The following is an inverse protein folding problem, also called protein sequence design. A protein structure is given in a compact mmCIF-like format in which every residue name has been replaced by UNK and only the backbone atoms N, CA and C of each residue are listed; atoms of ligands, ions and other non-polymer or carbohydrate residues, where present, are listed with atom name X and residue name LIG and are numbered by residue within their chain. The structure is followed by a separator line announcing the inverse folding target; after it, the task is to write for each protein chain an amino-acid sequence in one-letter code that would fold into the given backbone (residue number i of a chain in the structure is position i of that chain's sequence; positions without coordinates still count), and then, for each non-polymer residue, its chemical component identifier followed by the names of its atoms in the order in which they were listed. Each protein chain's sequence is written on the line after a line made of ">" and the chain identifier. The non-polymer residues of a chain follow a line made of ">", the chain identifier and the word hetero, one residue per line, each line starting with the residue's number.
data_IF_034627849228
#
_entry.id   IF_034627849228
#
_cell.length_a   1.000
_cell.length_b   1.000
_cell.length_c   1.000
_cell.angle_alpha   90.00
_cell.angle_beta   90.00
_cell.angle_gamma   90.00
#
_symmetry.space_group_name_H-M   'P 1'
#
loop_
_entity.id
_entity.type
_entity.pdbx_description
1 polymer ?
#
# COMPACT_ATOMS: atom_id res chain seq x y z
N UNK A 1 -5.25 13.94 1.51
CA UNK A 1 -4.86 15.12 0.71
C UNK A 1 -3.17 15.62 1.58
N UNK A 2 -2.47 15.19 0.68
CA UNK A 2 -0.82 15.74 0.98
C UNK A 2 -1.28 17.35 1.20
N UNK A 3 -1.42 18.25 1.40
CA UNK A 3 -2.30 19.35 1.18
C UNK A 3 -2.77 19.95 2.32
N UNK A 4 -2.17 21.34 3.36
CA UNK A 4 -1.95 21.69 4.15
C UNK A 4 -2.95 22.51 4.87
N UNK A 5 -4.10 22.57 4.48
CA UNK A 5 -4.87 22.78 5.01
C UNK A 5 -6.93 22.32 4.42
N UNK A 6 -7.55 22.48 4.95
CA UNK A 6 -8.93 21.75 4.79
C UNK A 6 -9.16 22.08 3.54
N UNK A 7 -9.03 21.00 2.75
CA UNK A 7 -9.22 21.69 1.15
C UNK A 7 -10.61 21.99 0.80
N UNK A 8 -10.22 23.17 0.23
CA UNK A 8 -11.88 23.80 -0.02
C UNK A 8 -12.62 23.12 -0.51
N UNK A 9 -11.89 21.89 -2.12
CA UNK A 9 -12.94 21.20 -3.08
C UNK A 9 -13.32 20.05 -2.13
N UNK A 10 -14.50 19.98 -2.68
CA UNK A 10 -15.29 18.76 -1.96
C UNK A 10 -14.49 17.57 -2.79
N UNK A 11 -14.27 16.93 -0.94
CA UNK A 11 -13.37 15.78 -1.19
C UNK A 11 -14.21 14.82 -1.51
N UNK A 12 -14.93 14.56 -2.50
CA UNK A 12 -15.57 13.83 -3.42
C UNK A 12 -14.81 13.85 -4.83
N UNK A 13 -14.40 14.61 -4.94
CA UNK A 13 -13.25 15.38 -6.27
C UNK A 13 -11.19 14.89 -6.10
N UNK A 14 -10.70 14.44 -6.81
CA UNK A 14 -9.04 14.40 -7.03
C UNK A 14 -8.79 15.64 -5.91
N UNK A 15 -8.33 15.96 -5.43
CA UNK A 15 -7.76 17.00 -4.56
C UNK A 15 -6.64 17.68 -5.18
N UNK A 16 -7.35 19.21 -5.95
CA UNK A 16 -6.42 19.59 -7.08
C UNK A 16 -5.03 20.24 -6.63
N UNK A 17 -3.77 20.12 -7.34
CA UNK A 17 -2.76 20.78 -6.72
C UNK A 17 -3.02 21.96 -5.95
N UNK A 18 -2.54 22.01 -4.62
CA UNK A 18 -2.65 23.18 -4.20
C UNK A 18 -2.29 24.65 -4.80
N UNK A 19 -2.98 25.19 -5.06
CA UNK A 19 -2.75 26.41 -5.71
C UNK A 19 -2.10 27.74 -5.11
N UNK A 20 -1.95 27.33 -3.52
CA UNK A 20 -1.33 28.28 -2.84
C UNK A 20 0.18 28.74 -3.10
N UNK A 21 0.69 29.84 -2.55
CA UNK A 21 2.42 29.98 -2.47
C UNK A 21 2.62 29.05 -1.45
N UNK A 22 4.07 28.38 -1.31
CA UNK A 22 4.55 28.05 -0.32
C UNK A 22 4.75 28.81 1.06
N UNK A 23 4.70 27.99 1.79
CA UNK A 23 4.95 28.39 3.36
C UNK A 23 6.43 28.60 4.16
N UNK A 24 7.49 27.84 3.33
CA UNK A 24 8.55 28.26 3.63
C UNK A 24 8.97 29.51 3.48
N UNK A 25 9.64 29.96 4.40
CA UNK A 25 10.99 30.87 4.50
C UNK A 25 11.83 31.14 5.68
N UNK A 26 12.65 31.72 4.90
CA UNK A 26 14.08 32.07 6.04
C UNK A 26 14.03 33.45 6.23
N UNK A 27 15.01 33.52 7.30
CA UNK A 27 15.62 34.83 7.56
C UNK A 27 16.16 35.94 6.21
N UNK A 28 16.49 35.12 5.05
CA UNK A 28 16.79 35.91 3.93
C UNK A 28 15.79 35.73 2.80
N UNK A 29 15.40 35.22 2.39
CA UNK A 29 13.97 34.87 1.66
C UNK A 29 12.96 34.04 2.10
N UNK A 30 11.72 34.50 0.86
CA UNK A 30 10.57 33.36 1.20
C UNK A 30 10.33 32.46 -0.02
N UNK A 31 9.87 31.53 -0.29
CA UNK A 31 9.58 30.89 -1.24
C UNK A 31 8.67 31.44 -2.64
N UNK A 32 8.80 31.39 -3.63
CA UNK A 32 7.31 31.66 -4.80
C UNK A 32 7.23 30.66 -5.39
N UNK A 33 7.43 30.10 -5.37
CA UNK A 33 7.21 28.56 -5.82
C UNK A 33 5.72 28.05 -5.05
N UNK A 34 4.97 27.41 -5.68
CA UNK A 34 3.45 26.66 -6.11
C UNK A 34 3.44 25.95 -4.62
N UNK A 35 2.82 25.31 -3.63
CA UNK A 35 2.55 24.28 -2.70
C UNK A 35 2.68 23.16 -3.52
N UNK A 36 3.52 22.18 -3.29
CA UNK A 36 4.08 20.80 -3.50
C UNK A 36 5.19 20.77 -4.70
N UNK A 37 5.06 21.76 -4.73
CA UNK A 37 6.76 22.15 -5.59
C UNK A 37 7.82 21.72 -4.81
N UNK A 38 9.52 21.49 -5.58
CA UNK A 38 10.49 21.30 -5.01
C UNK A 38 11.12 22.83 -4.23
N UNK A 39 11.02 23.15 -3.36
CA UNK A 39 11.63 24.55 -2.63
C UNK A 39 13.14 24.41 -3.31
N UNK A 40 13.39 25.39 -3.35
CA UNK A 40 15.48 25.65 -3.70
C UNK A 40 15.59 26.18 -2.40
N UNK A 41 16.46 25.33 -1.78
CA UNK A 41 17.35 25.96 -0.71
C UNK A 41 18.02 26.92 -0.28
N UNK A 42 18.36 27.50 1.04
CA UNK A 42 18.63 28.91 0.29
C UNK A 42 20.10 28.85 0.57
N UNK A 43 20.94 29.43 0.04
CA UNK A 43 22.07 28.94 0.18
C UNK A 43 23.20 30.56 0.55
N UNK A 44 22.61 31.61 1.65
CA UNK A 44 23.41 32.33 2.36
C UNK A 44 23.56 31.65 3.29
N UNK A 45 24.47 31.92 4.07
CA UNK A 45 25.65 31.92 5.44
C UNK A 45 23.90 31.79 6.63
N UNK A 46 23.98 30.87 7.13
CA UNK A 46 23.25 30.44 8.79
C UNK A 46 22.84 31.91 9.53
N UNK A 47 22.26 32.52 9.85
CA UNK A 47 21.95 33.63 10.36
C UNK A 47 22.26 33.18 11.89
N UNK A 48 22.21 31.77 12.01
CA UNK A 48 22.32 31.40 13.60
C UNK A 48 23.63 32.33 14.78
N UNK A 49 22.86 32.89 15.53
CA UNK A 49 24.00 33.47 15.75
C UNK A 49 23.40 33.49 17.52
N UNK A 50 24.77 33.04 18.39
CA UNK A 50 24.21 33.23 19.99
C UNK A 50 25.52 33.42 20.71
N UNK A 51 25.63 34.59 21.84
CA UNK A 51 27.07 34.81 22.38
C UNK A 51 27.30 33.50 23.31
N UNK A 52 26.13 32.36 23.83
CA UNK A 52 26.92 31.15 24.72
C UNK A 52 27.42 30.19 23.86
N UNK A 53 27.49 30.31 22.34
CA UNK A 53 28.18 29.40 21.28
C UNK A 53 29.18 29.87 20.73
N UNK A 54 30.27 29.07 20.98
CA UNK A 54 31.95 30.11 20.59
C UNK A 54 32.44 29.95 19.60
N UNK A 55 31.77 28.60 18.49
CA UNK A 55 31.26 28.95 16.98
C UNK A 55 30.51 29.13 16.81
N UNK A 56 30.61 29.84 15.41
CA UNK A 56 29.27 29.98 14.38
C UNK A 56 28.98 28.88 13.51
N UNK A 57 27.40 28.70 13.28
CA UNK A 57 27.88 27.66 12.33
C UNK A 57 28.11 27.98 10.95
N UNK A 58 28.69 26.63 10.34
CA UNK A 58 29.59 26.84 9.15
C UNK A 58 28.49 26.31 7.74
N UNK A 59 27.40 25.74 8.27
CA UNK A 59 26.33 25.19 6.85
C UNK A 59 25.45 26.43 6.66
N UNK A 60 24.95 26.42 5.18
CA UNK A 60 23.85 26.92 4.55
C UNK A 60 22.87 27.55 5.07
N UNK A 61 22.42 28.12 5.34
CA UNK A 61 20.72 28.35 5.95
C UNK A 61 19.70 27.36 5.12
N UNK A 62 19.67 26.76 4.27
CA UNK A 62 18.97 25.57 3.84
C UNK A 62 19.33 23.91 4.59
N UNK A 63 20.97 23.80 4.95
CA UNK A 63 20.92 22.94 5.28
C UNK A 63 20.62 22.63 7.04
N UNK A 64 20.58 21.58 7.50
CA UNK A 64 21.15 21.18 9.08
C UNK A 64 22.37 21.70 9.48
N UNK A 65 21.86 22.61 10.98
CA UNK A 65 23.06 23.44 11.22
C UNK A 65 23.93 22.16 12.24
N UNK A 66 25.26 22.70 11.91
CA UNK A 66 26.34 22.06 12.50
C UNK A 66 26.25 22.22 14.05
N UNK A 67 25.85 23.29 14.51
CA UNK A 67 25.32 23.14 16.24
C UNK A 67 24.16 23.08 16.58
N UNK A 68 24.16 22.72 17.62
CA UNK A 68 22.68 22.52 18.27
C UNK A 68 22.69 23.69 18.74
N UNK A 69 20.77 23.89 18.85
CA UNK A 69 20.24 25.31 19.54
C UNK A 69 21.02 25.16 20.81
N UNK A 70 20.94 26.67 21.15
CA UNK A 70 21.07 27.26 22.73
C UNK A 70 20.21 27.02 23.85
N UNK A 71 20.05 26.27 24.59
CA UNK A 71 19.41 26.19 25.74
C UNK A 71 18.81 27.12 26.61
N UNK A 72 20.09 28.16 27.14
CA UNK A 72 20.16 29.04 27.42
C UNK A 72 18.83 29.86 27.96
N UNK A 73 18.30 30.34 28.53
CA UNK A 73 16.92 31.70 28.85
C UNK A 73 17.70 33.04 28.06
N UNK A 74 15.93 33.16 27.40
CA UNK A 74 16.64 34.44 26.51
C UNK A 74 17.26 35.38 27.65
N UNK A 75 17.77 36.53 27.31
CA UNK A 75 18.44 37.83 28.02
C UNK A 75 17.57 38.97 27.99
N UNK A 76 16.52 38.59 27.25
CA UNK A 76 15.81 39.94 27.21
C UNK A 76 14.35 40.09 27.99
N UNK A 77 14.16 41.58 28.09
CA UNK A 77 13.03 41.58 28.69
C UNK A 77 12.15 42.24 28.07
N UNK A 78 10.84 42.04 28.04
CA UNK A 78 9.94 41.96 27.34
C UNK A 78 9.11 43.41 27.67
N UNK A 79 8.41 44.01 26.48
CA UNK A 79 7.53 45.21 26.87
C UNK A 79 6.88 45.56 28.09
N UNK A 80 6.33 44.47 28.63
CA UNK A 80 5.70 44.63 30.34
C UNK A 80 6.86 45.01 31.26
N UNK A 81 8.33 44.83 30.97
CA UNK A 81 9.50 44.90 32.28
C UNK A 81 9.53 43.70 32.78
N UNK A 82 8.92 42.93 32.33
CA UNK A 82 9.29 41.19 32.78
C UNK A 82 10.33 40.88 32.04
N UNK A 83 10.80 39.42 32.74
CA UNK A 83 12.06 38.56 31.91
C UNK A 83 11.37 37.87 30.81
N UNK A 84 11.92 37.19 29.95
CA UNK A 84 10.78 36.92 28.65
C UNK A 84 11.46 35.43 29.11
N UNK A 85 10.43 34.53 28.63
CA UNK A 85 9.88 33.83 28.99
C UNK A 85 10.58 32.65 27.80
N UNK A 86 10.92 32.90 26.82
CA UNK A 86 11.66 31.76 25.21
C UNK A 86 13.60 31.85 25.84
N UNK A 87 13.41 31.09 25.05
CA UNK A 87 14.93 30.50 25.00
C UNK A 87 15.91 31.31 24.00
N UNK A 88 17.62 31.35 24.53
CA UNK A 88 18.22 32.39 23.46
C UNK A 88 18.40 32.00 21.94
N UNK A 89 17.97 32.98 21.38
CA UNK A 89 18.35 32.89 19.73
C UNK A 89 17.03 32.42 18.93
N UNK A 90 16.34 32.46 19.33
CA UNK A 90 15.01 31.75 18.92
C UNK A 90 13.83 33.44 19.13
N UNK A 91 12.64 33.42 18.29
CA UNK A 91 12.13 34.55 18.37
C UNK A 91 11.18 34.42 19.67
N UNK A 92 11.51 35.81 20.73
CA UNK A 92 10.98 35.92 21.67
C UNK A 92 9.63 35.52 21.79
N UNK A 93 8.68 35.26 22.44
CA UNK A 93 7.41 34.91 23.02
C UNK A 93 6.52 35.92 23.25
N UNK A 94 5.23 36.39 22.58
CA UNK A 94 4.82 37.71 23.00
C UNK A 94 3.94 37.38 24.53
N UNK A 95 3.82 36.60 24.87
CA UNK A 95 3.30 36.53 26.44
C UNK A 95 4.27 36.29 27.48
N UNK A 96 3.91 36.76 28.40
CA UNK A 96 4.72 36.79 29.79
C UNK A 96 3.95 36.09 30.94
N UNK A 97 4.58 35.92 31.43
CA UNK A 97 4.75 34.67 32.39
C UNK A 97 3.70 35.16 33.53
N UNK A 98 4.25 36.84 34.19
CA UNK A 98 3.25 37.34 35.11
C UNK A 98 1.77 38.17 34.67
N UNK A 99 2.18 38.51 33.10
CA UNK A 99 0.87 39.27 32.71
C UNK A 99 0.27 38.34 32.36
N UNK A 100 0.59 37.33 31.50
CA UNK A 100 -0.16 36.26 30.53
C UNK A 100 -0.29 34.89 31.39
N UNK A 101 -0.23 34.38 32.15
CA UNK A 101 -0.20 33.34 33.05
C UNK A 101 -1.41 32.26 32.75
N UNK A 102 -2.26 32.82 32.08
CA UNK A 102 -3.45 31.74 32.31
C UNK A 102 -3.16 31.55 30.53
N UNK A 103 -2.70 31.83 30.14
CA UNK A 103 -2.68 31.62 28.31
C UNK A 103 -1.46 31.15 28.14
N UNK A 104 -0.36 30.81 29.32
CA UNK A 104 0.58 30.50 29.08
C UNK A 104 0.48 28.83 28.87
N UNK A 105 -0.70 28.77 29.92
CA UNK A 105 -1.14 27.24 30.82
C UNK A 105 -1.92 27.24 30.47
N UNK A 106 -2.68 27.81 29.62
CA UNK A 106 -4.11 27.26 28.81
C UNK A 106 -3.86 25.43 27.94
N UNK A 107 -2.75 25.40 27.42
CA UNK A 107 -2.62 24.24 26.66
C UNK A 107 -1.71 23.18 27.35
N UNK A 108 -1.84 22.78 27.92
CA UNK A 108 -1.14 21.56 28.76
C UNK A 108 -1.00 19.95 27.92
N UNK A 109 0.39 20.22 27.43
CA UNK A 109 0.82 18.76 26.98
C UNK A 109 1.69 17.85 27.59
N UNK A 110 2.73 17.98 28.39
CA UNK A 110 3.15 17.34 29.41
C UNK A 110 2.54 17.44 31.09
N UNK A 111 2.06 19.01 31.11
CA UNK A 111 1.77 18.79 32.54
C UNK A 111 2.94 20.01 33.55
N UNK A 112 4.02 20.28 32.54
CA UNK A 112 5.44 20.94 33.71
C UNK A 112 5.05 22.45 32.24
N UNK A 113 3.88 22.84 32.29
CA UNK A 113 4.02 24.08 31.76
C UNK A 113 3.76 25.68 33.36
N UNK A 114 3.46 24.79 34.34
CA UNK A 114 2.84 25.91 35.51
C UNK A 114 4.68 25.57 36.28
N UNK A 115 5.55 25.38 35.65
CA UNK A 115 7.02 25.06 36.67
C UNK A 115 7.66 26.79 36.14
N UNK A 116 8.07 27.34 37.39
CA UNK A 116 8.97 28.52 37.25
C UNK A 116 9.76 28.96 36.11
N UNK A 117 10.83 27.53 35.90
CA UNK A 117 11.64 27.51 35.07
C UNK A 117 11.06 27.27 33.36
N UNK A 118 9.99 26.30 33.43
CA UNK A 118 9.64 26.31 31.77
C UNK A 118 10.07 27.23 30.80
N UNK A 119 10.23 26.68 29.48
CA UNK A 119 10.76 27.83 28.58
C UNK A 119 9.72 27.62 27.34
N UNK A 120 9.26 28.53 26.94
CA UNK A 120 8.33 28.30 25.67
C UNK A 120 9.02 28.46 24.49
N UNK A 121 8.76 28.16 23.41
CA UNK A 121 8.69 28.41 21.73
C UNK A 121 7.81 29.20 21.15
N UNK A 122 8.08 29.85 20.37
CA UNK A 122 6.41 30.75 19.39
C UNK A 122 6.71 29.77 18.27
N UNK A 123 5.42 29.19 17.86
CA UNK A 123 5.86 29.07 15.92
C UNK A 123 4.99 29.85 15.36
N UNK A 124 6.56 30.52 14.62
CA UNK A 124 6.04 31.65 13.65
C UNK A 124 5.16 30.94 12.59
N UNK A 125 4.58 30.00 12.04
CA UNK A 125 3.73 29.82 11.45
C UNK A 125 1.85 29.91 11.74
N UNK A 126 1.75 29.85 12.97
CA UNK A 126 0.80 30.08 13.34
C UNK A 126 0.28 31.11 14.97
N UNK A 127 1.52 31.26 15.24
CA UNK A 127 1.15 32.26 16.79
C UNK A 127 1.55 31.70 18.05
N UNK A 128 1.32 30.46 17.76
CA UNK A 128 0.97 29.61 19.15
C UNK A 128 2.45 29.58 20.08
N UNK A 129 2.51 30.06 21.06
CA UNK A 129 3.44 29.98 22.06
C UNK A 129 3.32 28.42 22.54
N UNK A 130 4.36 27.83 22.38
CA UNK A 130 3.86 26.43 23.43
C UNK A 130 5.41 25.92 24.39
N UNK A 131 4.98 25.61 25.32
CA UNK A 131 6.49 24.94 25.92
C UNK A 131 7.66 23.66 25.51
N UNK A 132 8.48 23.90 25.58
CA UNK A 132 9.68 23.69 24.73
C UNK A 132 10.08 21.97 24.40
N UNK A 133 9.81 21.40 26.21
CA UNK A 133 9.87 19.86 25.89
C UNK A 133 8.75 19.46 25.66
N UNK A 134 7.63 19.64 26.11
CA UNK A 134 6.20 19.06 25.19
C UNK A 134 6.14 19.22 23.96
N UNK A 135 6.62 20.64 22.99
CA UNK A 135 6.61 20.46 21.94
C UNK A 135 7.94 19.52 21.42
N UNK A 136 9.13 19.28 22.03
CA UNK A 136 9.91 18.50 21.52
C UNK A 136 9.87 17.46 21.60
N UNK A 137 9.29 16.55 22.31
CA UNK A 137 8.51 15.02 22.54
C UNK A 137 7.27 15.25 21.62
N UNK A 138 6.66 15.63 21.43
CA UNK A 138 5.51 15.89 20.21
C UNK A 138 6.01 16.04 18.32
N UNK A 139 7.13 16.43 18.62
CA UNK A 139 7.62 16.75 17.21
C UNK A 139 8.48 15.49 16.65
N UNK A 140 9.00 14.63 18.00
CA UNK A 140 10.27 13.50 17.94
C UNK A 140 9.12 12.36 17.54
N UNK A 141 7.94 12.49 17.98
CA UNK A 141 7.48 11.12 17.34
C UNK A 141 6.93 11.07 15.65
N UNK A 142 6.87 9.98 15.60
CA UNK A 142 7.10 9.72 14.34
C UNK A 142 5.43 8.63 14.25
N UNK A 143 4.47 9.67 13.05
CA UNK A 143 3.28 9.03 12.78
C UNK A 143 3.05 7.66 12.15
N UNK A 144 2.63 6.74 12.45
CA UNK A 144 2.73 5.19 11.74
C UNK A 144 2.32 5.52 10.40
N UNK A 145 2.84 5.32 9.54
CA UNK A 145 2.69 4.88 8.27
C UNK A 145 2.33 6.28 7.33
N UNK A 146 2.33 7.70 7.83
CA UNK A 146 2.03 8.72 7.07
C UNK A 146 3.20 9.95 6.99
N UNK A 147 3.44 9.99 5.67
CA UNK A 147 4.97 11.26 5.40
C UNK A 147 4.45 12.28 5.72
N UNK A 148 4.09 13.54 6.56
CA UNK A 148 3.31 15.06 6.61
C UNK A 148 3.88 15.41 7.69
N UNK A 149 4.44 16.44 6.99
CA UNK A 149 4.94 18.14 7.88
C UNK A 149 4.48 18.10 9.15
N UNK A 150 5.42 17.78 10.38
CA UNK A 150 5.07 18.00 11.45
C UNK A 150 4.15 19.16 12.05
N UNK A 151 3.52 19.13 12.90
CA UNK A 151 2.34 20.03 12.84
C UNK A 151 2.01 20.62 14.31
N UNK A 152 1.79 21.61 14.51
CA UNK A 152 1.41 22.45 15.79
C UNK A 152 0.40 21.46 16.43
N UNK A 153 1.25 21.29 17.81
CA UNK A 153 0.31 20.38 18.62
C UNK A 153 -1.57 21.23 19.22
N UNK A 154 -1.68 22.53 19.22
CA UNK A 154 -2.62 22.94 19.25
C UNK A 154 -3.85 23.57 17.90
N UNK A 155 -2.85 23.66 17.10
CA UNK A 155 -4.14 24.07 15.63
C UNK A 155 -3.69 22.97 14.72
N UNK A 156 -2.82 21.93 14.72
CA UNK A 156 -2.62 21.12 13.59
C UNK A 156 -2.25 22.34 11.98
N UNK A 157 -1.24 23.10 12.47
CA UNK A 157 -1.32 23.98 11.68
C UNK A 157 0.49 23.66 11.39
N UNK A 158 0.73 23.03 9.87
CA UNK A 158 2.12 22.74 9.77
C UNK A 158 3.46 23.23 9.80
N UNK A 159 3.88 23.02 10.53
CA UNK A 159 5.58 23.95 11.05
C UNK A 159 6.45 23.52 9.60
N UNK A 160 6.77 25.12 9.71
CA UNK A 160 8.01 25.12 8.13
C UNK A 160 8.95 25.83 8.84
N UNK A 161 8.69 26.49 9.73
CA UNK A 161 9.69 27.62 9.66
C UNK A 161 9.88 27.75 11.45
N UNK A 162 10.89 27.11 12.01
CA UNK A 162 11.26 27.04 13.08
C UNK A 162 12.82 26.81 13.57
N UNK A 163 13.54 27.19 14.06
CA UNK A 163 15.10 27.93 13.90
C UNK A 163 15.56 27.03 14.88
N UNK A 164 15.18 26.53 15.90
CA UNK A 164 15.29 25.36 16.62
C UNK A 164 15.24 24.22 16.50
N UNK A 165 13.80 23.79 15.96
CA UNK A 165 13.43 22.64 15.30
C UNK A 165 14.10 22.08 13.61
N UNK A 166 14.91 23.43 13.01
CA UNK A 166 14.77 23.09 11.81
C UNK A 166 15.45 21.76 11.35
N UNK A 167 16.23 21.45 12.04
CA UNK A 167 16.89 19.93 11.28
C UNK A 167 16.01 19.01 11.61
N UNK A 168 15.06 18.49 12.23
CA UNK A 168 13.76 17.96 12.14
C UNK A 168 12.77 17.94 10.94
N UNK A 169 12.35 19.07 10.99
CA UNK A 169 11.46 20.04 10.07
C UNK A 169 12.33 19.94 8.72
N UNK A 170 13.33 19.94 8.12
CA UNK A 170 14.77 19.60 7.17
C UNK A 170 14.16 18.29 6.63
N UNK A 171 14.40 17.36 7.78
CA UNK A 171 14.38 16.26 7.73
C UNK A 171 12.94 15.67 6.81
N UNK A 172 11.81 16.07 7.85
CA UNK A 172 10.47 16.03 7.71
C UNK A 172 10.15 16.09 6.38
N UNK A 173 11.20 17.25 5.81
CA UNK A 173 10.61 17.85 4.52
C UNK A 173 10.93 17.21 3.56
N UNK A 174 12.34 16.47 3.24
CA UNK A 174 12.76 15.67 2.64
C UNK A 174 12.46 14.45 2.36
N UNK A 175 11.56 13.76 3.70
CA UNK A 175 10.78 12.61 3.32
C UNK A 175 9.63 12.98 2.68
N UNK A 176 8.97 13.80 3.06
CA UNK A 176 8.03 14.64 2.06
C UNK A 176 8.25 15.13 0.82
N UNK A 177 9.12 15.26 0.77
CA UNK A 177 9.72 15.62 -1.05
C UNK A 177 9.32 14.43 -1.58
N UNK A 178 10.59 13.39 -0.87
CA UNK A 178 10.55 11.97 -1.24
C UNK A 178 9.49 11.41 -2.21
N UNK A 179 8.41 11.83 -1.42
CA UNK A 179 7.28 10.95 -1.39
C UNK A 179 6.93 11.40 -2.64
N UNK A 180 6.19 13.18 -2.54
CA UNK A 180 5.71 14.03 -3.60
C UNK A 180 6.48 13.72 -5.06
N UNK A 181 8.07 13.79 -4.87
CA UNK A 181 8.89 13.36 -6.14
C UNK A 181 8.37 11.69 -6.56
N UNK A 182 8.87 10.81 -5.67
CA UNK A 182 8.32 9.44 -6.07
C UNK A 182 6.88 9.23 -6.88
N UNK A 183 5.80 10.09 -6.61
CA UNK A 183 4.74 10.33 -7.30
C UNK A 183 4.73 11.18 -8.73
N UNK A 184 5.45 12.79 -8.42
CA UNK A 184 5.81 13.43 -9.82
C UNK A 184 6.97 12.54 -10.80
N UNK A 185 7.54 11.81 -10.54
CA UNK A 185 8.69 11.14 -10.91
C UNK A 185 8.50 9.95 -12.11
N UNK A 186 7.44 9.34 -11.72
CA UNK A 186 6.48 8.32 -13.04
C UNK A 186 6.70 9.51 -14.05
N UNK A 187 7.08 8.75 -15.17
CA UNK A 187 7.37 9.41 -16.69
C UNK A 187 6.12 9.36 -17.06
N UNK A 188 5.65 10.71 -17.69
CA UNK A 188 4.36 10.94 -18.02
C UNK A 188 4.63 10.20 -19.86
N UNK A 189 3.72 8.89 -19.22
CA UNK A 189 3.57 7.93 -20.24
C UNK A 189 3.43 8.28 -21.56
N UNK A 190 3.66 7.97 -22.51
CA UNK A 190 3.17 8.56 -24.08
C UNK A 190 2.17 8.28 -24.34
N UNK A 191 1.38 8.37 -25.26
CA UNK A 191 0.58 7.65 -25.88
C UNK A 191 0.78 5.89 -26.65
N UNK A 192 1.99 6.32 -27.33
CA UNK A 192 2.54 5.15 -27.67
C UNK A 192 2.77 4.23 -26.89
N UNK A 193 3.61 4.52 -26.05
CA UNK A 193 3.52 3.33 -24.87
C UNK A 193 2.45 2.55 -24.35
N UNK A 194 1.36 4.12 -24.18
CA UNK A 194 -0.05 3.13 -23.89
C UNK A 194 -0.67 1.85 -24.52
N UNK A 195 -0.73 2.40 -25.91
CA UNK A 195 -1.28 1.66 -27.26
C UNK A 195 -0.76 -0.11 -27.29
N UNK A 196 0.95 0.29 -27.03
CA UNK A 196 1.84 -0.52 -27.01
C UNK A 196 1.75 -1.74 -26.03
N UNK A 197 1.27 -1.15 -24.94
CA UNK A 197 1.03 -2.37 -23.98
C UNK A 197 -0.33 -2.87 -24.37
N UNK A 198 -1.53 -2.50 -25.36
CA UNK A 198 -2.12 -3.45 -25.37
C UNK A 198 -2.05 -4.29 -26.76
N UNK A 199 -0.96 -4.11 -27.28
CA UNK A 199 -0.61 -4.72 -29.02
C UNK A 199 0.37 -5.59 -27.84
N UNK A 200 1.21 -5.71 -27.33
CA UNK A 200 2.00 -6.57 -26.78
C UNK A 200 1.22 -7.68 -26.10
N UNK A 201 0.03 -7.42 -25.50
CA UNK A 201 -0.40 -8.79 -25.01
C UNK A 201 -2.11 -8.96 -26.09
N UNK A 202 -1.84 -8.99 -27.13
CA UNK A 202 -2.76 -9.22 -28.21
C UNK A 202 -3.97 -8.53 -27.88
N UNK A 203 -4.20 -7.60 -27.10
CA UNK A 203 -5.75 -7.03 -27.28
C UNK A 203 -5.92 -5.61 -28.21
N UNK A 204 -4.97 -5.78 -29.35
CA UNK A 204 -5.95 -5.00 -30.36
C UNK A 204 -5.78 -5.67 -31.56
N UNK A 205 -6.56 -6.01 -32.33
CA UNK A 205 -6.72 -6.33 -33.67
C UNK A 205 -6.31 -5.36 -34.94
N UNK A 206 -6.14 -6.22 -36.15
CA UNK A 206 -4.84 -5.70 -37.31
C UNK A 206 -5.78 -4.18 -37.95
N UNK A 207 -6.94 -3.68 -37.30
CA UNK A 207 -7.85 -2.76 -37.60
C UNK A 207 -7.78 -1.72 -36.41
N UNK A 208 -6.89 -1.94 -35.75
CA UNK A 208 -6.81 -0.93 -34.44
C UNK A 208 -7.50 -0.60 -33.01
N UNK A 209 -8.95 -1.96 -33.33
CA UNK A 209 -9.61 -1.85 -32.46
C UNK A 209 -9.14 -2.50 -31.50
N UNK A 210 -9.82 -2.64 -29.74
CA UNK A 210 -9.36 -3.48 -29.19
C UNK A 210 -9.55 -4.92 -29.58
N UNK A 211 -9.01 -5.88 -29.41
CA UNK A 211 -8.96 -6.96 -29.82
C UNK A 211 -9.48 -7.81 -28.86
N UNK A 212 -11.13 -7.56 -28.68
CA UNK A 212 -11.76 -8.30 -27.64
C UNK A 212 -12.48 -9.55 -28.37
N UNK A 213 -11.95 -10.20 -29.80
CA UNK A 213 -12.93 -10.77 -30.50
C UNK A 213 -12.84 -12.12 -30.04
N UNK A 214 -14.20 -12.71 -29.82
CA UNK A 214 -14.70 -14.20 -29.25
C UNK A 214 -13.92 -15.10 -28.49
N UNK A 215 -14.05 -15.30 -27.03
CA UNK A 215 -15.58 -16.12 -26.70
C UNK A 215 -16.09 -15.28 -25.31
N UNK A 216 -14.77 -14.24 -25.02
CA UNK A 216 -15.31 -14.15 -23.33
C UNK A 216 -15.13 -12.76 -23.22
N UNK A 217 -15.54 -11.67 -23.74
CA UNK A 217 -15.80 -10.45 -23.56
C UNK A 217 -16.50 -9.59 -23.42
N UNK A 218 -17.53 -9.77 -23.89
CA UNK A 218 -18.82 -8.69 -24.01
C UNK A 218 -19.11 -7.74 -22.73
N UNK A 219 -18.66 -7.85 -21.64
CA UNK A 219 -18.27 -6.57 -20.57
C UNK A 219 -16.89 -6.22 -20.49
N UNK A 220 -16.06 -6.59 -21.11
CA UNK A 220 -14.59 -5.37 -21.02
C UNK A 220 -14.90 -4.52 -22.58
N UNK A 221 -15.84 -5.15 -23.21
CA UNK A 221 -15.51 -4.36 -24.80
C UNK A 221 -16.71 -2.86 -24.36
N UNK A 222 -18.06 -3.54 -23.59
CA UNK A 222 -18.70 -2.66 -23.36
C UNK A 222 -18.17 -1.28 -22.31
N UNK A 223 -17.41 -1.73 -21.17
CA UNK A 223 -16.69 -0.64 -20.31
C UNK A 223 -15.55 0.20 -20.75
N UNK A 224 -14.88 -0.68 -22.07
CA UNK A 224 -14.13 0.32 -22.75
C UNK A 224 -14.25 1.18 -23.56
N UNK A 225 -15.69 0.77 -24.43
CA UNK A 225 -16.12 1.35 -25.21
C UNK A 225 -17.46 3.02 -24.20
N UNK A 226 -18.06 2.58 -23.49
CA UNK A 226 -17.89 3.98 -22.90
C UNK A 226 -17.44 4.45 -21.71
N UNK A 227 -16.03 4.20 -21.85
CA UNK A 227 -14.98 5.16 -21.50
C UNK A 227 -14.11 5.91 -22.60
N UNK A 228 -13.36 7.10 -22.18
CA UNK A 228 -12.87 7.78 -23.04
C UNK A 228 -11.98 6.90 -23.56
N UNK A 229 -11.00 5.85 -23.41
CA UNK A 229 -9.97 5.83 -23.97
C UNK A 229 -10.19 4.58 -25.49
N UNK A 230 -11.36 3.82 -25.54
CA UNK A 230 -11.73 3.57 -27.12
C UNK A 230 -11.40 4.42 -28.08
N UNK A 231 -12.67 5.60 -27.72
CA UNK A 231 -11.95 6.81 -28.53
C UNK A 231 -10.40 7.25 -28.56
N UNK A 232 -9.81 7.76 -27.62
CA UNK A 232 -8.32 8.03 -27.45
C UNK A 232 -7.49 7.06 -28.14
N UNK A 233 -7.83 5.82 -28.23
CA UNK A 233 -6.97 4.84 -28.49
C UNK A 233 -7.58 4.61 -30.23
N UNK A 234 -8.19 4.65 -30.77
CA UNK A 234 -8.67 4.42 -31.81
C UNK A 234 -8.21 5.84 -32.69
N UNK A 235 -8.64 7.23 -32.37
CA UNK A 235 -8.43 8.54 -32.86
C UNK A 235 -6.90 8.36 -33.29
N UNK A 236 -5.83 8.27 -32.41
CA UNK A 236 -4.19 7.65 -32.65
C UNK A 236 -3.86 6.61 -33.34
N UNK A 237 -4.69 5.96 -33.68
CA UNK A 237 -4.17 4.65 -34.71
C UNK A 237 -4.80 4.80 -36.14
N UNK A 238 -5.99 5.55 -35.75
CA UNK A 238 -6.14 6.62 -37.52
C UNK A 238 -5.11 7.80 -37.41
N UNK A 239 -4.32 8.54 -36.29
CA UNK A 239 -3.66 9.38 -37.31
C UNK A 239 -2.66 8.60 -37.55
N UNK A 240 -2.05 7.65 -36.73
CA UNK A 240 -0.85 6.87 -37.12
C UNK A 240 -0.83 6.55 -38.69
N UNK A 241 -1.95 6.25 -39.45
CA UNK A 241 -2.16 5.26 -40.55
C UNK A 241 -2.42 6.02 -41.22
N UNK A 242 -2.78 7.36 -41.07
CA UNK A 242 -2.87 8.53 -42.01
C UNK A 242 -1.70 8.99 -42.53
N UNK A 243 -0.63 8.97 -41.36
CA UNK A 243 0.85 9.51 -41.35
C UNK A 243 1.54 8.87 -42.40
N UNK A 244 1.31 7.76 -42.63
CA UNK A 244 1.98 6.53 -43.29
C UNK A 244 1.52 7.17 -45.03
N UNK A 245 0.48 7.52 -45.05
CA UNK A 245 -0.25 7.83 -46.65
C UNK A 245 0.22 9.22 -46.90
N UNK A 246 0.75 9.97 -46.03
CA UNK A 246 0.69 11.10 -46.46
C UNK A 246 2.83 11.72 -45.84
N UNK A 247 3.31 11.77 -47.00
CA UNK A 247 4.69 11.90 -47.02
C UNK A 247 5.28 13.06 -46.13
N UNK A 248 6.30 12.97 -45.51
CA UNK A 248 6.94 13.58 -44.40
C UNK A 248 6.55 14.85 -43.63
N UNK A 249 6.13 15.68 -44.55
CA UNK A 249 5.59 17.18 -44.23
C UNK A 249 3.88 16.99 -43.72
N UNK A 250 3.49 15.97 -43.20
CA UNK A 250 1.77 15.99 -42.39
C UNK A 250 2.06 15.89 -41.07
N UNK A 251 2.35 16.86 -40.08
CA UNK A 251 2.38 16.88 -38.68
C UNK A 251 1.17 16.18 -38.01
N UNK A 252 1.09 14.97 -38.00
CA UNK A 252 -0.47 14.36 -37.56
C UNK A 252 -1.17 16.24 -36.01
N UNK A 253 -2.43 16.26 -36.38
CA UNK A 253 -3.02 17.31 -35.41
C UNK A 253 -2.65 16.84 -33.95
N UNK A 254 -2.08 17.33 -32.81
CA UNK A 254 -1.51 17.30 -31.57
C UNK A 254 -2.78 16.99 -30.58
N UNK A 255 -2.82 15.36 -30.36
CA UNK A 255 -3.90 15.14 -29.73
C UNK A 255 -3.53 15.82 -28.14
N UNK A 256 -4.07 17.36 -27.88
CA UNK A 256 -3.55 18.21 -26.24
C UNK A 256 -4.50 16.95 -25.53
N UNK A 257 -3.48 16.09 -24.83
CA UNK A 257 -4.25 15.46 -23.68
C UNK A 257 -3.03 15.76 -22.52
N UNK A 258 -3.36 16.33 -21.81
CA UNK A 258 -2.45 16.46 -20.03
C UNK A 258 -1.64 15.70 -19.74
N UNK A 259 -1.08 15.92 -18.50
CA UNK A 259 -0.31 14.76 -18.04
C UNK A 259 -1.42 13.96 -17.35
N UNK A 260 -2.41 14.49 -16.65
CA UNK A 260 -3.55 13.85 -15.60
C UNK A 260 -4.51 12.99 -16.51
N UNK A 261 -4.68 13.61 -17.87
CA UNK A 261 -5.08 11.96 -18.65
C UNK A 261 -4.29 11.48 -19.32
N UNK A 262 -3.16 11.66 -19.46
CA UNK A 262 -2.11 9.98 -19.79
C UNK A 262 -1.98 9.59 -18.52
N UNK A 263 -1.93 9.65 -17.63
CA UNK A 263 -2.00 9.10 -16.72
C UNK A 263 -3.00 8.26 -16.05
N UNK A 264 -4.53 8.67 -16.18
CA UNK A 264 -5.34 7.92 -15.99
C UNK A 264 -5.75 7.01 -17.00
N UNK A 265 -5.21 7.66 -18.42
CA UNK A 265 -5.40 6.16 -20.08
C UNK A 265 -4.43 5.11 -19.23
N UNK A 266 -3.40 5.38 -19.34
CA UNK A 266 -2.16 4.32 -18.43
C UNK A 266 -2.72 3.61 -17.55
N UNK A 267 -2.91 4.10 -16.38
CA UNK A 267 -3.70 3.56 -15.45
C UNK A 267 -4.41 2.65 -15.54
N UNK A 268 -6.07 3.16 -16.52
CA UNK A 268 -6.61 2.17 -17.24
C UNK A 268 -6.30 1.33 -18.02
N UNK A 269 -5.43 0.99 -18.47
CA UNK A 269 -5.00 0.56 -19.69
C UNK A 269 -4.24 -0.51 -18.53
N UNK A 270 -3.59 -0.77 -17.26
CA UNK A 270 -2.97 -1.65 -16.35
C UNK A 270 -4.45 -2.24 -15.83
N UNK A 271 -5.74 -1.95 -15.53
CA UNK A 271 -5.97 -2.39 -14.88
C UNK A 271 -7.09 -3.72 -16.02
N UNK A 272 -7.24 -2.73 -16.93
CA UNK A 272 -8.14 -3.63 -17.99
C UNK A 272 -7.13 -5.16 -18.14
N UNK A 273 -5.65 -4.75 -18.53
CA UNK A 273 -4.60 -5.83 -18.71
C UNK A 273 -4.72 -6.60 -17.50
N UNK A 274 -4.53 -6.51 -16.35
CA UNK A 274 -4.52 -6.94 -14.77
C UNK A 274 -5.69 -7.85 -14.84
N UNK A 275 -7.05 -7.26 -15.51
CA UNK A 275 -8.44 -7.97 -15.09
C UNK A 275 -8.74 -9.08 -15.78
N UNK A 276 -7.99 -8.71 -17.49
CA UNK A 276 -8.18 -9.59 -18.24
C UNK A 276 -7.32 -11.17 -17.44
N UNK A 277 -6.48 -11.11 -17.47
CA UNK A 277 -4.99 -11.92 -17.04
C UNK A 277 -6.38 -12.47 -15.41
N UNK A 278 -6.97 -12.03 -14.71
CA UNK A 278 -7.36 -12.70 -13.34
C UNK A 278 -8.91 -13.09 -13.96
N UNK A 279 -9.54 -12.64 -15.08
CA UNK A 279 -10.68 -13.29 -15.59
C UNK A 279 -10.24 -14.24 -16.22
N UNK A 280 -9.77 -15.16 -16.56
CA UNK A 280 -9.00 -16.00 -17.67
C UNK A 280 -9.18 -16.93 -16.30
N UNK A 281 -8.61 -16.58 -14.93
CA UNK A 281 -8.35 -17.66 -13.97
C UNK A 281 -9.41 -17.51 -13.01
N UNK A 282 -10.50 -16.85 -13.42
CA UNK A 282 -11.89 -16.49 -12.37
C UNK A 282 -13.07 -17.73 -12.74
N UNK A 283 -14.10 -18.69 -11.98
CA UNK A 283 -14.65 -19.07 -12.19
C UNK A 283 -16.16 -17.84 -11.91
N UNK A 284 -17.48 -18.45 -12.61
CA UNK A 284 -18.08 -18.07 -12.74
C UNK A 284 -18.96 -16.45 -11.26
N UNK A 285 -18.32 -17.01 -10.22
CA UNK A 285 -19.47 -16.37 -9.51
C UNK A 285 -18.70 -15.41 -8.76
N UNK A 286 -17.20 -14.86 -9.07
CA UNK A 286 -16.44 -14.31 -8.85
C UNK A 286 -16.42 -12.91 -9.73
N UNK A 287 -16.96 -13.13 -10.91
CA UNK A 287 -16.39 -12.26 -11.81
C UNK A 287 -16.96 -10.88 -12.19
N UNK A 288 -18.21 -10.79 -11.14
CA UNK A 288 -18.89 -9.69 -10.68
C UNK A 288 -18.39 -8.86 -9.58
N UNK A 289 -17.69 -9.39 -9.04
CA UNK A 289 -16.36 -8.26 -8.17
C UNK A 289 -15.43 -7.36 -9.03
N UNK A 290 -15.03 -8.06 -10.17
CA UNK A 290 -14.15 -7.59 -11.04
C UNK A 290 -15.37 -7.15 -12.02
N UNK A 291 -16.00 -6.97 -12.53
CA UNK A 291 -16.44 -6.41 -13.41
C UNK A 291 -17.08 -5.05 -12.61
N UNK A 292 -17.11 -5.14 -10.94
CA UNK A 292 -17.50 -3.91 -10.63
C UNK A 292 -16.41 -2.54 -10.57
N UNK A 293 -15.44 -3.62 -9.74
CA UNK A 293 -14.03 -2.52 -9.96
C UNK A 293 -13.22 -2.31 -11.29
N UNK A 294 -13.83 -2.80 -12.46
CA UNK A 294 -13.65 -2.68 -13.45
C UNK A 294 -14.69 -0.83 -13.86
N UNK A 295 -15.65 -1.20 -13.95
CA UNK A 295 -16.67 -0.29 -13.85
C UNK A 295 -15.94 0.75 -13.52
N UNK A 296 -15.72 1.19 -12.01
CA UNK A 296 -15.42 2.21 -11.15
C UNK A 296 -14.14 2.79 -11.98
N UNK A 297 -13.15 1.75 -12.20
CA UNK A 297 -12.34 2.58 -12.86
C UNK A 297 -12.45 3.75 -14.11
N UNK A 298 -12.86 2.78 -15.16
CA UNK A 298 -13.62 2.99 -16.75
C UNK A 298 -14.59 4.55 -16.50
N UNK A 299 -15.19 4.41 -15.66
CA UNK A 299 -15.94 5.50 -15.57
C UNK A 299 -15.24 7.01 -14.71
N UNK A 300 -13.82 6.65 -15.34
CA UNK A 300 -13.01 8.10 -14.17
C UNK A 300 -12.69 8.62 -15.50
N UNK A 301 -13.15 9.95 -15.89
CA UNK A 301 -12.63 11.07 -16.71
C UNK A 301 -11.80 12.11 -17.27
N UNK A 302 -11.07 12.48 -15.53
CA UNK A 302 -10.33 13.79 -15.32
C UNK A 302 -8.63 13.14 -15.06
N UNK A 303 -9.13 12.92 -13.91
CA UNK A 303 -7.81 12.21 -12.92
C UNK A 303 -7.85 11.56 -11.95
N UNK A 304 -7.04 10.58 -11.43
CA UNK A 304 -7.08 9.30 -10.98
C UNK A 304 -5.99 10.10 -9.66
N UNK A 305 -6.53 9.83 -8.25
CA UNK A 305 -5.01 10.02 -7.47
C UNK A 305 -4.24 8.20 -6.86
N UNK A 306 -3.46 9.03 -6.25
CA UNK A 306 -2.42 7.44 -6.02
C UNK A 306 -2.91 6.59 -4.74
N UNK A 307 -3.96 6.99 -3.88
CA UNK A 307 -4.85 6.80 -3.15
C UNK A 307 -5.58 5.53 -3.97
N UNK A 308 -6.33 6.08 -5.29
CA UNK A 308 -7.39 5.03 -5.59
C UNK A 308 -6.85 3.99 -6.34
N UNK A 309 -5.54 4.24 -7.16
CA UNK A 309 -5.04 3.26 -7.83
C UNK A 309 -4.56 2.50 -7.04
N UNK A 310 -4.21 2.87 -5.63
CA UNK A 310 -3.38 1.34 -4.42
C UNK A 310 -4.34 0.65 -4.34
N UNK A 311 -5.95 1.41 -3.66
CA UNK A 311 -7.26 0.46 -3.16
C UNK A 311 -7.34 -0.28 -4.19
N UNK A 312 -7.73 0.34 -5.73
CA UNK A 312 -8.11 -0.60 -7.60
C UNK A 312 -6.68 -1.98 -7.41
N UNK A 313 -5.67 -1.38 -7.14
CA UNK A 313 -4.33 -2.27 -7.23
C UNK A 313 -5.05 -3.76 -6.34
N UNK A 314 -5.11 -3.39 -4.71
CA UNK A 314 -4.70 -4.47 -3.85
C UNK A 314 -6.27 -4.79 -3.49
N UNK A 315 -7.19 -4.57 -4.65
CA UNK A 315 -8.87 -5.19 -4.29
C UNK A 315 -8.78 -6.16 -6.12
N UNK A 316 -7.96 -5.75 -6.89
CA UNK A 316 -8.02 -6.82 -7.92
C UNK A 316 -6.67 -7.85 -7.80
N UNK A 317 -5.97 -7.59 -6.57
CA UNK A 317 -4.51 -8.65 -5.59
C UNK A 317 -5.91 -9.55 -5.27
N UNK A 318 -6.79 -9.04 -3.94
CA UNK A 318 -7.85 -9.46 -3.50
C UNK A 318 -8.21 -10.43 -4.43
N UNK A 319 -9.32 -10.01 -5.59
CA UNK A 319 -10.27 -11.00 -6.11
C UNK A 319 -9.17 -12.08 -6.74
N UNK A 320 -7.87 -11.88 -7.23
CA UNK A 320 -7.04 -12.85 -7.46
C UNK A 320 -6.79 -13.86 -7.03
N UNK A 321 -6.37 -13.89 -5.60
CA UNK A 321 -6.71 -14.73 -4.41
C UNK A 321 -7.59 -15.22 -3.53
N UNK A 322 -8.51 -14.80 -4.26
CA UNK A 322 -10.06 -15.58 -3.76
C UNK A 322 -9.95 -16.83 -5.02
N UNK A 323 -9.27 -16.68 -6.11
CA UNK A 323 -9.67 -17.74 -7.01
C UNK A 323 -8.61 -19.33 -6.33
N UNK A 324 -7.34 -18.42 -6.13
CA UNK A 324 -6.29 -18.67 -5.60
C UNK A 324 -6.52 -19.82 -5.00
N UNK A 325 -7.38 -19.53 -3.57
CA UNK A 325 -7.80 -20.00 -2.51
C UNK A 325 -8.61 -20.90 -2.61
N UNK A 326 -9.58 -21.54 -3.73
CA UNK A 326 -10.47 -22.48 -3.72
C UNK A 326 -9.93 -23.41 -4.36
N UNK A 327 -8.59 -23.55 -4.54
CA UNK A 327 -7.88 -24.72 -5.20
C UNK A 327 -7.25 -25.31 -4.07
N UNK A 328 -6.74 -23.77 -3.15
CA UNK A 328 -6.16 -24.32 -1.71
C UNK A 328 -6.68 -25.47 -1.02
N UNK A 329 -8.29 -24.87 -0.65
CA UNK A 329 -8.92 -25.10 0.16
C UNK A 329 -9.32 -26.73 0.12
N UNK A 330 -9.06 -27.13 -1.06
CA UNK A 330 -9.05 -28.35 -1.55
C UNK A 330 -8.09 -29.31 -1.33
N UNK A 331 -7.19 -28.95 -0.89
CA UNK A 331 -5.63 -29.78 -0.42
C UNK A 331 -5.60 -30.45 0.48
N UNK A 332 -6.19 -30.12 1.85
CA UNK A 332 -6.21 -30.63 3.38
C UNK A 332 -7.40 -30.69 3.95
N UNK A 333 -7.51 -31.19 5.24
CA UNK A 333 -8.39 -31.64 5.66
C UNK A 333 -8.09 -31.21 7.52
N UNK A 334 -7.05 -31.37 7.22
CA UNK A 334 -6.35 -31.23 8.77
C UNK A 334 -6.45 -30.01 9.77
N UNK A 335 -6.33 -29.85 10.65
CA UNK A 335 -6.24 -28.79 11.62
C UNK A 335 -5.54 -28.15 11.40
N UNK A 336 -4.45 -27.82 11.54
CA UNK A 336 -3.38 -27.12 11.16
C UNK A 336 -3.18 -26.34 9.87
N UNK A 337 -3.30 -27.19 8.77
CA UNK A 337 -4.15 -26.54 7.16
C UNK A 337 -5.19 -25.57 7.26
N UNK A 338 -6.12 -25.91 7.91
CA UNK A 338 -7.48 -25.50 8.41
C UNK A 338 -7.36 -23.82 8.92
N UNK A 339 -6.94 -24.07 9.63
CA UNK A 339 -6.41 -22.98 10.58
C UNK A 339 -4.83 -21.86 9.78
N UNK A 340 -4.40 -22.47 9.41
CA UNK A 340 -3.69 -21.61 8.48
C UNK A 340 -4.59 -21.01 7.10
N UNK A 341 -5.71 -21.38 6.71
CA UNK A 341 -6.41 -21.61 5.75
C UNK A 341 -8.00 -20.25 6.10
N UNK A 342 -8.00 -20.12 7.74
CA UNK A 342 -8.87 -19.53 8.38
C UNK A 342 -7.91 -18.09 8.41
N UNK A 343 -6.69 -18.28 8.88
CA UNK A 343 -5.83 -16.93 8.72
C UNK A 343 -5.61 -15.91 7.51
N UNK A 344 -5.89 -16.96 6.60
CA UNK A 344 -5.73 -16.52 4.57
C UNK A 344 -7.12 -15.62 4.54
N UNK A 345 -8.22 -16.33 5.27
CA UNK A 345 -9.46 -15.77 4.79
C UNK A 345 -9.69 -14.76 5.76
N UNK A 346 -9.31 -14.75 7.18
CA UNK A 346 -9.34 -13.17 8.22
C UNK A 346 -9.16 -12.45 7.35
N UNK A 347 -7.81 -12.68 6.59
CA UNK A 347 -6.63 -11.18 6.03
C UNK A 347 -7.14 -10.75 4.43
N UNK A 348 -8.05 -11.58 3.78
CA UNK A 348 -9.10 -11.46 2.65
C UNK A 348 -10.35 -11.23 3.16
N UNK A 349 -10.66 -10.55 4.39
CA UNK A 349 -12.25 -10.29 4.22
C UNK A 349 -12.60 -9.30 3.77
N UNK A 350 -13.81 -9.07 2.84
CA UNK A 350 -13.96 -8.03 1.58
C UNK A 350 -14.09 -6.38 2.91
N UNK A 351 -14.49 -6.74 4.32
CA UNK A 351 -14.83 -5.53 5.05
C UNK A 351 -13.35 -4.75 5.87
N UNK A 352 -12.62 -5.54 5.24
CA UNK A 352 -10.75 -4.91 5.97
C UNK A 352 -9.94 -4.48 4.57
N UNK A 353 -9.22 -3.73 4.59
CA UNK A 353 -8.37 -2.95 3.97
C UNK A 353 -7.37 -3.81 3.46
N UNK A 354 -7.67 -4.77 2.09
CA UNK A 354 -5.99 -4.83 1.76
C UNK A 354 -5.25 -4.21 1.34
N UNK A 355 -3.81 -4.76 2.17
CA UNK A 355 -2.86 -3.50 2.19
C UNK A 355 -1.71 -4.65 1.19
N UNK A 356 -0.55 -3.60 0.80
CA UNK A 356 0.59 -4.62 0.30
C UNK A 356 1.21 -5.37 1.38
N UNK A 357 0.91 -4.96 2.49
CA UNK A 357 1.66 -5.88 3.58
C UNK A 357 0.99 -6.78 4.12
N UNK A 358 -0.55 -7.02 3.93
CA UNK A 358 -1.75 -7.74 4.00
C UNK A 358 -1.60 -8.93 2.80
N UNK A 359 -0.99 -8.51 1.71
CA UNK A 359 -0.82 -9.20 0.34
C UNK A 359 0.80 -10.19 0.68
N UNK A 360 1.36 -9.68 1.23
CA UNK A 360 2.78 -10.53 1.81
C UNK A 360 2.63 -11.12 2.67
N UNK A 361 1.73 -10.88 3.75
CA UNK A 361 1.56 -11.96 4.84
C UNK A 361 0.55 -13.19 4.01
N UNK A 362 -0.32 -13.38 3.41
CA UNK A 362 -1.08 -13.84 2.51
C UNK A 362 -0.43 -14.63 1.43
N UNK A 363 0.84 -14.26 0.89
CA UNK A 363 2.05 -14.75 0.41
C UNK A 363 2.76 -15.64 1.37
N UNK A 364 3.16 -15.38 2.52
CA UNK A 364 3.52 -16.20 3.41
C UNK A 364 3.01 -17.49 3.83
N UNK A 365 1.62 -17.20 4.09
CA UNK A 365 0.55 -18.00 4.56
C UNK A 365 0.38 -19.47 3.56
N UNK A 366 0.31 -18.89 2.32
CA UNK A 366 0.39 -19.53 0.70
C UNK A 366 0.93 -20.34 0.56
N UNK A 367 2.24 -19.64 1.01
CA UNK A 367 3.70 -20.73 1.62
C UNK A 367 4.41 -21.86 2.18
N UNK A 368 3.21 -21.29 3.26
CA UNK A 368 2.88 -22.65 4.04
C UNK A 368 2.29 -23.74 4.06
N UNK A 369 0.47 -23.23 3.44
CA UNK A 369 0.03 -23.89 2.56
C UNK A 369 0.94 -25.18 1.65
N UNK A 370 1.82 -24.69 0.65
CA UNK A 370 2.14 -25.21 -0.63
C UNK A 370 3.72 -26.51 0.31
N UNK A 371 3.48 -26.73 1.95
CA UNK A 371 4.09 -27.66 2.42
C UNK A 371 3.76 -28.61 2.75
N UNK A 372 2.44 -28.82 2.83
CA UNK A 372 1.70 -29.84 3.74
C UNK A 372 1.10 -30.46 1.76
N UNK A 373 1.63 -32.06 2.34
CA UNK A 373 1.14 -33.25 1.09
C UNK A 373 0.14 -33.33 1.12
N UNK A 374 -0.57 -32.65 -0.31
CA UNK A 374 -1.43 -33.52 -0.61
C UNK A 374 -3.17 -33.64 0.21
N UNK A 375 -4.27 -34.34 0.28
CA UNK A 375 -5.18 -34.51 1.51
C UNK A 375 -4.54 -35.22 2.47
N UNK A 376 -3.23 -35.22 2.51
CA UNK A 376 -3.37 -35.95 4.23
C UNK A 376 -3.10 -34.51 5.27
N UNK A 377 -2.41 -33.25 4.34
CA UNK A 377 -2.56 -32.28 4.89
C UNK A 377 -0.90 -31.69 5.79
N UNK A 378 -0.06 -33.03 5.88
CA UNK A 378 0.93 -33.39 6.80
C UNK A 378 2.26 -32.63 6.12
N UNK A 379 3.31 -32.24 7.02
CA UNK A 379 4.17 -31.77 6.01
C UNK A 379 5.00 -33.13 5.29
N UNK A 380 6.06 -33.13 4.63
CA UNK A 380 7.13 -34.31 4.07
C UNK A 380 7.65 -35.02 5.52
N UNK A 381 8.46 -34.25 5.70
CA UNK A 381 8.75 -34.63 7.01
C UNK A 381 8.46 -35.61 8.01
N UNK A 382 6.95 -34.77 8.45
CA UNK A 382 6.20 -35.44 9.54
C UNK A 382 5.73 -37.05 8.15
N UNK A 383 5.21 -36.86 7.11
CA UNK A 383 4.74 -37.93 6.35
C UNK A 383 6.08 -39.40 6.72
N UNK A 384 6.94 -38.92 6.62
CA UNK A 384 8.92 -39.74 6.81
C UNK A 384 8.28 -40.18 8.28
N UNK A 385 8.20 -39.43 9.08
CA UNK A 385 8.45 -39.95 10.10
C UNK A 385 7.25 -41.03 10.50
N UNK A 386 6.11 -40.72 10.53
CA UNK A 386 4.79 -41.88 9.89
C UNK A 386 5.34 -42.83 9.56
N UNK A 387 5.87 -42.63 7.98
CA UNK A 387 6.05 -44.22 7.74
C UNK A 387 7.47 -44.69 8.37
N UNK A 388 8.13 -44.11 8.87
CA UNK A 388 9.18 -44.92 9.94
C UNK A 388 8.73 -44.93 10.93
N UNK A 389 7.98 -44.93 11.77
CA UNK A 389 7.39 -45.23 12.86
C UNK A 389 6.07 -46.85 12.83
N UNK A 390 5.69 -46.63 11.05
CA UNK A 390 4.63 -47.82 10.57
C UNK A 390 5.77 -48.46 9.79
N UNK A 391 6.96 -49.10 10.39
CA UNK A 391 8.06 -49.87 9.33
C UNK A 391 7.54 -51.07 8.53
N UNK A 392 6.71 -51.75 9.43
CA UNK A 392 5.95 -52.84 9.49
C UNK A 392 4.76 -53.11 8.62
N UNK A 393 4.27 -51.83 7.94
CA UNK A 393 2.97 -51.43 7.05
C UNK A 393 3.72 -51.95 5.53
N UNK A 394 2.49 -52.77 4.97
CA UNK A 394 3.06 -53.24 3.74
C UNK A 394 2.65 -51.61 2.68
N UNK A 395 3.70 -51.49 1.50
CA UNK A 395 3.61 -50.23 0.87
C UNK A 395 1.77 -50.87 -0.25
N UNK A 396 1.05 -50.15 0.09
CA UNK A 396 -0.24 -50.22 -1.07
C UNK A 396 -1.27 -50.60 0.33
N UNK A 397 -0.68 -50.13 1.84
CA UNK A 397 -1.54 -50.63 2.26
C UNK A 397 -2.57 -49.32 3.49
N UNK A 398 -2.39 -48.33 2.68
CA UNK A 398 -2.50 -46.90 3.09
C UNK A 398 -4.01 -46.78 2.07
N UNK A 399 -4.92 -46.16 2.34
CA UNK A 399 -6.16 -45.79 1.48
C UNK A 399 -7.29 -44.72 2.10
N UNK A 400 -7.90 -44.31 1.24
CA UNK A 400 -8.59 -43.37 1.45
C UNK A 400 -10.19 -43.61 1.96
N UNK A 401 -11.21 -43.01 2.91
CA UNK A 401 -12.14 -42.81 3.05
C UNK A 401 -12.87 -42.10 1.49
N UNK A 402 -14.46 -42.35 1.49
CA UNK A 402 -15.01 -41.28 0.23
C UNK A 402 -14.63 -39.76 0.44
N UNK A 403 -14.70 -39.05 1.55
CA UNK A 403 -14.14 -38.26 1.98
C UNK A 403 -12.83 -37.89 1.94
N UNK A 404 -11.95 -38.62 1.63
CA UNK A 404 -10.48 -38.10 1.60
C UNK A 404 -9.06 -38.82 2.37
N UNK A 405 -10.29 -38.77 3.69
CA UNK A 405 -9.22 -38.81 4.96
C UNK A 405 -8.37 -40.41 5.20
N UNK A 406 -7.13 -40.37 5.09
CA UNK A 406 -6.13 -41.50 5.08
C UNK A 406 -6.31 -41.92 6.35
N UNK A 407 -6.04 -43.42 6.36
CA UNK A 407 -6.06 -44.77 7.22
C UNK A 407 -5.30 -45.92 6.51
N UNK A 408 -4.99 -46.53 7.58
CA UNK A 408 -3.85 -48.08 6.96
C UNK A 408 -4.79 -48.87 7.43
N UNK A 409 -4.56 -50.08 6.84
CA UNK A 409 -5.02 -51.70 7.09
C UNK A 409 -3.55 -52.38 7.23
N UNK A 410 -2.99 -52.98 8.66
CA UNK A 410 -1.82 -52.86 8.86
C UNK A 410 -1.06 -54.38 8.76
N UNK A 411 -2.27 -55.74 8.99
CA UNK A 411 -1.89 -56.77 8.94
C UNK A 411 -0.89 -57.36 7.96
N UNK A 412 -2.66 -57.20 6.73
CA UNK A 412 -2.36 -58.26 5.81
C UNK A 412 -2.07 -57.25 4.33
N UNK A 413 -2.64 -55.75 4.48
CA UNK A 413 -2.56 -54.69 3.95
C UNK A 413 -4.12 -54.91 3.11
N UNK A 414 -4.90 -55.85 3.22
CA UNK A 414 -6.06 -55.80 2.23
C UNK A 414 -7.46 -55.85 3.32
N UNK A 415 -8.11 -55.20 2.37
CA UNK A 415 -9.44 -54.66 3.61
C UNK A 415 -10.10 -56.37 3.69
N UNK A 416 -10.45 -56.65 5.00
CA UNK A 416 -11.22 -58.01 5.45
C UNK A 416 -12.09 -57.58 6.30
N UNK A 417 -12.20 -56.37 6.95
CA UNK A 417 -14.01 -55.84 7.73
C UNK A 417 -14.27 -54.10 7.14
N UNK A 418 -14.86 -53.97 7.60
CA UNK A 418 -15.72 -52.81 7.20
C UNK A 418 -15.66 -51.97 8.79
N UNK A 419 -14.82 -50.86 8.87
CA UNK A 419 -15.07 -49.93 9.79
C UNK A 419 -15.50 -47.90 9.59
N UNK A 420 -15.50 -47.67 10.59
CA UNK A 420 -15.87 -46.27 10.82
C UNK A 420 -14.95 -45.10 10.52
N UNK A 421 -14.57 -44.12 9.47
CA UNK A 421 -13.67 -42.90 9.51
C UNK A 421 -13.78 -42.16 10.83
N UNK A 422 -12.81 -42.03 11.35
CA UNK A 422 -12.54 -41.52 12.73
C UNK A 422 -12.99 -40.40 12.83
N UNK A 423 -13.03 -39.33 11.30
CA UNK A 423 -12.33 -37.89 11.05
C UNK A 423 -13.89 -37.41 10.74
N UNK A 424 -14.68 -38.58 9.85
CA UNK A 424 -15.76 -37.88 9.05
C UNK A 424 -17.01 -38.95 9.04
N UNK A 425 -16.76 -40.13 9.96
CA UNK A 425 -17.93 -41.11 10.35
C UNK A 425 -18.20 -41.70 8.87
N UNK A 426 -17.62 -41.46 7.50
CA UNK A 426 -17.68 -42.48 6.31
C UNK A 426 -17.35 -43.96 6.73
N UNK A 427 -18.00 -44.76 5.64
CA UNK A 427 -17.86 -46.25 5.88
C UNK A 427 -16.28 -46.75 5.20
N UNK A 428 -15.34 -47.18 5.80
CA UNK A 428 -13.86 -47.00 5.79
C UNK A 428 -13.97 -49.10 5.62
N UNK A 429 -12.99 -49.61 4.77
CA UNK A 429 -12.28 -51.40 4.65
C UNK A 429 -12.57 -51.69 3.75
N UNK A 430 -13.46 -52.94 3.88
CA UNK A 430 -13.86 -54.02 3.14
C UNK A 430 -14.09 -55.40 3.42
N UNK A 431 -14.13 -56.20 2.66
CA UNK A 431 -14.33 -57.86 2.51
C UNK A 431 -13.21 -58.56 1.96
N UNK A 432 -12.69 -59.81 2.40
CA UNK A 432 -12.35 -60.59 1.46
C UNK A 432 -11.24 -60.38 0.70
N UNK A 433 -10.29 -59.38 1.54
CA UNK A 433 -9.09 -58.23 0.56
C UNK A 433 -9.43 -57.53 -0.16
N UNK A 434 -11.02 -57.33 -0.30
CA UNK A 434 -11.43 -56.37 -1.58
C UNK A 434 -12.25 -55.26 -1.05
N UNK A 435 -11.27 -54.18 -1.28
CA UNK A 435 -11.84 -52.55 -0.41
C UNK A 435 -12.81 -52.57 -1.65
N UNK A 436 -13.71 -51.45 -0.64
CA UNK A 436 -15.01 -50.34 -1.20
C UNK A 436 -15.13 -50.10 -2.45
N UNK A 437 -15.55 -49.57 -3.06
CA UNK A 437 -15.72 -49.33 -4.20
C UNK A 437 -15.22 -47.52 -4.36
N UNK A 438 -16.14 -46.79 -3.06
CA UNK A 438 -16.55 -45.55 -2.54
C UNK A 438 -15.10 -45.28 -1.81
N UNK A 439 -13.70 -46.32 -1.49
CA UNK A 439 -12.43 -46.10 -0.85
C UNK A 439 -11.61 -46.36 -1.96
N UNK A 440 -10.31 -45.64 -1.55
CA UNK A 440 -9.18 -45.42 -2.64
C UNK A 440 -7.51 -45.58 -2.30
N UNK A 441 -7.00 -45.99 -3.50
CA UNK A 441 -5.46 -46.29 -2.13
C UNK A 441 -4.96 -45.06 -1.83
N UNK A 442 -4.28 -44.40 -0.71
CA UNK A 442 -3.66 -43.40 -0.19
C UNK A 442 -2.30 -42.99 -1.21
N UNK A 443 -1.98 -42.96 -2.54
CA UNK A 443 -0.62 -42.80 -3.17
C UNK A 443 0.15 -41.70 -2.72
N UNK A 444 -0.28 -41.21 -2.16
CA UNK A 444 0.01 -39.76 -1.65
C UNK A 444 0.93 -40.22 -0.04
N UNK A 445 0.73 -41.23 0.35
CA UNK A 445 1.44 -41.77 1.55
C UNK A 445 2.56 -42.36 1.52
N UNK A 446 2.55 -43.43 0.38
CA UNK A 446 4.08 -44.49 0.79
C UNK A 446 4.00 -44.27 -0.67
N UNK A 447 3.33 -43.80 -1.82
CA UNK A 447 4.11 -43.87 -3.47
C UNK A 447 3.08 -45.22 -4.25
N UNK A 448 2.33 -45.61 -3.34
CA UNK A 448 2.13 -47.32 -4.12
C UNK A 448 1.12 -46.24 -5.08
N UNK A 449 0.61 -47.77 -6.40
CA UNK A 449 -0.25 -46.79 -7.55
C UNK A 449 -0.99 -48.16 -7.53
N UNK A 450 -0.87 -49.54 -6.86
CA UNK A 450 -1.79 -50.45 -6.53
C UNK A 450 -1.82 -50.65 -5.02
N UNK A 451 -3.01 -51.67 -4.32
CA UNK A 451 -3.15 -52.04 -3.49
C UNK A 451 -2.13 -53.14 -2.90
N UNK A 452 -2.01 -53.35 -1.79
CA UNK A 452 -1.19 -54.43 -1.26
C UNK A 452 -1.25 -55.62 -1.50
N UNK A 453 -2.91 -55.79 -1.72
CA UNK A 453 -3.39 -56.97 -2.09
C UNK A 453 -4.11 -56.93 -3.65
N UNK A 454 -4.04 -57.71 -4.47
CA UNK A 454 -4.64 -58.20 -5.76
C UNK A 454 -6.22 -57.61 -5.74
N UNK A 455 -7.05 -56.77 -6.16
CA UNK A 455 -8.41 -56.80 -6.07
C UNK A 455 -9.17 -57.44 -6.81
#
# INVERSE_FOLDING_TARGET
>A
CWYVRRCKSPCSAACPPCQEKCRWKCSHSRCDKICGAPCTPCQEPCSSKCEHQAVRCSKKCGEACDQKPCEEPCPKTLKCGHPCVGLCGDPCPPLCRECNFDKLTEFELVCNEKDPDSRFVLLQDCGHTIEHDGLSGWLKHKADNSVQMKQCPRCKTPIYNNRRFNALILETYKDVQTVLFKHRGQQVPTLKQIVDKFSTENMVNDAGRPGLELDNSLFFLDCITKSQMRKTIFNYMNALQSSKLKGPKARPKEFKLDAAQLHLLNFQADVVIMAKKIHDELDRSHRKDLERVMEQVMSQNVSVVSQFMEEVHCELQRIRYVSIMKSVRTRGHNDRFLETVREIDALMEPTRVFTTQVERDVKALLKICETFIGGLGISNEERLLVLKAMYNVTKGAWYKCPNGHIYCITECGGAMETGVCPDCGAIIGGGSHRLRPDNSVASEMDGATAHAWPQ
#
